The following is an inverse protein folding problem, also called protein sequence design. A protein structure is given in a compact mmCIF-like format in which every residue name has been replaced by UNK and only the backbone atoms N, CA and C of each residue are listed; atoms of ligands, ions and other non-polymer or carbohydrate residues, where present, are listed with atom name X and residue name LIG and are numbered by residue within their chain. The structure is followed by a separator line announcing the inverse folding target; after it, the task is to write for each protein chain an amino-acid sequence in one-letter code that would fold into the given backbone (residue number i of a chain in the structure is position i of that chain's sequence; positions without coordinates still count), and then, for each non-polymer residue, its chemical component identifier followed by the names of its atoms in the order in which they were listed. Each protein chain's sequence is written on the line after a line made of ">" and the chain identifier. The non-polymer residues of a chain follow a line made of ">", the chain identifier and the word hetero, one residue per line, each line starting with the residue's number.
data_IF_644391277401
#
_entry.id   IF_644391277401
#
_cell.length_a   1.000
_cell.length_b   1.000
_cell.length_c   1.000
_cell.angle_alpha   90.00
_cell.angle_beta   90.00
_cell.angle_gamma   90.00
#
_symmetry.space_group_name_H-M   'P 1'
#
loop_
_entity.id
_entity.type
_entity.pdbx_description
1 polymer ?
#
# COMPACT_ATOMS: atom_id res chain seq x y z
N UNK A 1 2.09 10.96 -27.59
CA UNK A 1 2.64 11.34 -26.43
C UNK A 1 1.49 10.99 -25.45
N UNK A 2 0.99 9.73 -25.17
CA UNK A 2 -0.41 9.30 -24.55
C UNK A 2 0.14 8.75 -23.38
N UNK A 3 -1.23 9.78 -22.55
CA UNK A 3 -1.47 9.85 -20.56
C UNK A 3 -1.60 7.87 -20.80
N UNK A 4 -0.81 7.37 -20.06
CA UNK A 4 -1.02 6.24 -19.53
C UNK A 4 -1.72 5.73 -18.37
N UNK A 5 -2.49 6.69 -17.72
CA UNK A 5 -3.75 6.37 -17.04
C UNK A 5 -4.31 7.93 -17.24
N UNK A 6 -5.64 6.90 -17.28
CA UNK A 6 -7.20 7.85 -17.17
C UNK A 6 -6.82 8.96 -16.15
N UNK A 7 -7.85 10.08 -15.90
CA UNK A 7 -7.46 11.16 -15.17
C UNK A 7 -8.24 11.08 -14.03
N UNK A 8 -7.79 11.19 -12.70
CA UNK A 8 -8.56 11.23 -11.88
C UNK A 8 -10.11 12.10 -11.92
N UNK A 9 -11.12 11.00 -11.75
CA UNK A 9 -12.19 11.45 -12.17
C UNK A 9 -12.67 12.30 -10.11
N UNK A 10 -12.76 13.79 -10.33
CA UNK A 10 -13.01 14.31 -9.28
C UNK A 10 -12.52 14.25 -7.82
N UNK A 11 -11.73 13.91 -7.37
CA UNK A 11 -10.42 13.86 -6.63
C UNK A 11 -11.01 12.58 -5.76
N UNK A 12 -11.91 11.59 -5.78
CA UNK A 12 -12.11 10.40 -5.63
C UNK A 12 -11.13 9.13 -5.93
N UNK A 13 -10.38 9.04 -5.26
CA UNK A 13 -10.21 7.45 -5.87
C UNK A 13 -11.21 6.41 -6.15
N UNK A 14 -11.06 6.03 -7.59
CA UNK A 14 -12.28 4.98 -8.06
C UNK A 14 -12.02 4.19 -7.36
N UNK A 15 -13.10 3.27 -7.22
CA UNK A 15 -13.36 1.89 -6.71
C UNK A 15 -11.99 1.16 -6.62
N UNK A 16 -11.59 0.88 -7.75
CA UNK A 16 -10.31 0.19 -8.42
C UNK A 16 -9.32 0.42 -7.55
N UNK A 17 -8.71 1.31 -7.07
CA UNK A 17 -7.75 1.91 -6.21
C UNK A 17 -7.76 1.39 -4.38
N UNK A 18 -9.12 1.13 -4.08
CA UNK A 18 -9.02 -0.07 -2.90
C UNK A 18 -9.05 -1.00 -3.06
N UNK A 19 -9.76 -1.65 -4.21
CA UNK A 19 -9.59 -2.77 -4.26
C UNK A 19 -8.04 -3.33 -5.17
N UNK A 20 -7.38 -2.52 -5.33
CA UNK A 20 -5.63 -2.31 -5.23
C UNK A 20 -5.01 -2.42 -4.29
N UNK A 21 -5.23 -1.55 -3.32
CA UNK A 21 -4.78 -1.37 -2.31
C UNK A 21 -4.82 -2.86 -1.63
N UNK A 22 -6.32 -2.86 -1.51
CA UNK A 22 -6.64 -4.61 -0.50
C UNK A 22 -5.61 -5.37 -0.92
N UNK A 23 -5.62 -6.00 -2.64
CA UNK A 23 -4.83 -6.76 -2.94
C UNK A 23 -3.01 -6.45 -2.63
N UNK A 24 -2.94 -5.43 -2.59
CA UNK A 24 -1.53 -5.20 -2.33
C UNK A 24 -0.92 -5.25 -1.19
N UNK A 25 -1.89 -5.50 0.05
CA UNK A 25 -0.97 -5.45 1.54
C UNK A 25 -1.48 -6.88 1.36
N UNK A 26 -2.72 -7.64 0.82
CA UNK A 26 -2.32 -9.24 1.22
C UNK A 26 -1.14 -9.86 0.53
N UNK A 27 -1.05 -9.37 -0.91
CA UNK A 27 0.42 -10.00 -1.55
C UNK A 27 1.51 -9.36 -0.96
N UNK A 28 1.14 -8.45 -0.35
CA UNK A 28 2.63 -7.57 1.02
C UNK A 28 2.83 -8.63 2.18
N UNK A 29 1.59 -8.81 2.36
CA UNK A 29 1.60 -10.17 4.19
C UNK A 29 1.76 -11.94 3.26
N UNK A 30 1.59 -11.86 2.25
CA UNK A 30 2.29 -13.28 1.76
C UNK A 30 3.58 -12.88 1.29
N UNK A 31 4.12 -12.04 1.00
CA UNK A 31 5.39 -11.83 0.10
C UNK A 31 6.54 -12.58 1.27
N UNK A 32 7.23 -13.43 0.42
CA UNK A 32 8.58 -14.31 0.83
C UNK A 32 9.74 -13.24 0.96
N UNK A 33 10.40 -13.33 1.76
CA UNK A 33 11.60 -12.38 1.82
C UNK A 33 13.14 -12.62 0.83
N UNK A 34 12.76 -14.01 0.16
CA UNK A 34 13.47 -14.56 -0.97
C UNK A 34 13.47 -14.38 -2.33
N UNK A 35 11.85 -13.37 -2.42
CA UNK A 35 11.13 -12.94 -3.49
C UNK A 35 11.14 -12.18 -4.34
N UNK A 36 11.08 -11.65 -5.60
CA UNK A 36 11.06 -10.30 -5.58
C UNK A 36 9.49 -9.85 -6.11
N UNK A 37 10.10 -8.29 -5.30
CA UNK A 37 8.28 -7.52 -5.02
C UNK A 37 7.18 -7.91 -5.87
N UNK A 38 5.92 -8.17 -5.03
CA UNK A 38 4.77 -8.74 -5.54
C UNK A 38 4.53 -7.88 -6.27
N UNK A 39 3.10 -8.21 -7.18
CA UNK A 39 2.15 -7.39 -8.52
C UNK A 39 0.96 -7.77 -8.25
N UNK A 40 0.29 -6.98 -8.45
CA UNK A 40 -1.30 -6.81 -8.14
C UNK A 40 -1.81 -6.49 -9.97
N UNK A 41 -3.06 -6.66 -10.35
CA UNK A 41 -3.91 -6.74 -11.36
C UNK A 41 -4.70 -5.24 -10.97
N UNK A 42 -4.27 -3.57 -11.42
CA UNK A 42 -4.49 -2.58 -11.33
C UNK A 42 -5.54 -2.32 -12.67
N UNK A 43 -6.88 -2.43 -12.69
CA UNK A 43 -7.17 -2.05 -14.17
C UNK A 43 -6.92 -2.72 -15.32
N UNK A 44 -6.60 -4.22 -14.88
CA UNK A 44 -6.57 -4.90 -16.08
C UNK A 44 -4.50 -5.04 -16.35
N UNK A 45 -3.93 -3.85 -15.66
CA UNK A 45 -2.42 -3.73 -15.54
C UNK A 45 -1.67 -4.30 -14.90
N UNK A 46 -0.49 -5.10 -14.72
CA UNK A 46 0.08 -5.79 -13.76
C UNK A 46 0.92 -4.74 -13.23
N UNK A 47 0.97 -4.11 -11.87
CA UNK A 47 1.63 -3.14 -11.04
C UNK A 47 2.28 -3.48 -10.22
N UNK A 48 3.55 -3.16 -9.45
CA UNK A 48 4.06 -3.34 -8.29
C UNK A 48 3.13 -2.74 -7.19
N UNK A 49 3.38 -3.61 -6.06
CA UNK A 49 2.90 -2.88 -4.68
C UNK A 49 3.27 -1.83 -4.48
N UNK A 50 4.57 -1.53 -4.57
CA UNK A 50 5.16 -0.51 -4.47
C UNK A 50 4.20 1.00 -4.58
N UNK A 51 4.22 0.65 -6.10
CA UNK A 51 3.42 1.76 -7.31
C UNK A 51 2.05 2.36 -7.10
N UNK A 52 1.51 0.86 -6.14
CA UNK A 52 0.34 0.99 -5.54
C UNK A 52 0.32 1.96 -4.62
N UNK A 53 1.26 1.67 -3.98
CA UNK A 53 1.34 2.27 -2.68
C UNK A 53 1.39 4.15 -2.77
N UNK A 54 2.41 4.23 -4.00
CA UNK A 54 3.11 5.67 -4.17
C UNK A 54 1.70 6.58 -4.72
N UNK A 55 0.67 5.77 -5.59
CA UNK A 55 -0.07 6.25 -6.04
C UNK A 55 -1.06 6.91 -5.22
N UNK A 56 -1.50 6.17 -4.38
CA UNK A 56 -2.45 6.61 -3.51
C UNK A 56 -1.69 7.43 -2.11
N UNK A 57 -0.68 8.17 -1.90
CA UNK A 57 -0.60 9.54 -1.63
C UNK A 57 -0.96 10.26 -1.65
N UNK A 58 -1.81 10.63 -2.86
CA UNK A 58 -2.77 12.03 -3.37
C UNK A 58 -3.87 11.26 -2.68
N UNK A 59 -4.55 10.48 -2.68
CA UNK A 59 -6.09 9.98 -2.08
C UNK A 59 -6.06 10.68 -0.95
N UNK A 60 -6.92 11.35 -0.79
CA UNK A 60 -8.13 12.03 0.51
C UNK A 60 -8.62 11.38 1.00
N UNK A 61 -9.17 10.55 0.39
CA UNK A 61 -10.68 9.34 0.86
C UNK A 61 -9.82 8.53 2.18
N UNK A 62 -10.84 8.69 3.06
CA UNK A 62 -10.24 7.97 4.57
C UNK A 62 -10.75 6.63 4.12
N UNK A 63 -9.54 5.70 4.89
CA UNK A 63 -9.90 4.35 4.60
C UNK A 63 -11.01 3.50 5.59
N UNK A 64 -11.76 3.01 5.34
CA UNK A 64 -12.89 1.82 5.90
C UNK A 64 -12.22 1.60 7.17
N UNK A 65 -12.73 1.69 8.27
CA UNK A 65 -12.49 1.19 9.49
C UNK A 65 -12.20 -0.66 9.75
N UNK A 66 -12.95 -1.19 8.88
CA UNK A 66 -12.37 -2.73 8.16
C UNK A 66 -10.98 -3.01 7.71
N UNK A 67 -10.57 -2.07 6.53
CA UNK A 67 -9.42 -2.30 5.98
C UNK A 67 -8.63 -1.32 7.16
N UNK A 68 -8.79 -0.64 8.04
CA UNK A 68 -7.70 0.17 8.95
C UNK A 68 -7.79 -1.10 10.16
N UNK A 69 -8.34 -2.29 9.90
CA UNK A 69 -8.55 -2.91 11.35
C UNK A 69 -7.51 -4.58 10.38
N UNK A 70 -7.63 -4.37 9.54
CA UNK A 70 -6.95 -5.57 8.55
C UNK A 70 -5.55 -4.93 8.55
N UNK A 71 -5.62 -3.68 8.55
CA UNK A 71 -3.75 -3.06 8.28
C UNK A 71 -2.98 -3.48 9.40
N UNK A 72 -3.76 -2.72 10.84
CA UNK A 72 -3.19 -2.95 12.07
C UNK A 72 -2.51 -4.64 12.51
N UNK A 73 -3.28 -5.55 11.75
CA UNK A 73 -2.57 -6.82 11.79
C UNK A 73 -1.29 -6.80 10.89
N UNK A 74 -1.21 -6.54 10.00
CA UNK A 74 -0.25 -6.70 9.31
C UNK A 74 1.14 -5.66 9.50
N UNK A 75 0.63 -4.42 9.68
CA UNK A 75 1.86 -3.61 9.95
C UNK A 75 2.13 -4.14 11.23
N UNK A 76 3.70 -3.80 11.57
CA UNK A 76 4.41 -3.82 12.87
C UNK A 76 3.63 -3.05 14.00
N UNK A 77 3.46 -3.43 15.12
CA UNK A 77 3.13 -2.57 16.17
C UNK A 77 4.02 -1.22 16.80
N UNK A 78 5.29 -1.47 16.23
CA UNK A 78 6.46 0.04 16.04
C UNK A 78 5.85 0.67 14.97
N UNK A 79 5.32 0.56 13.66
CA UNK A 79 5.04 1.89 12.89
C UNK A 79 3.53 2.04 13.46
N UNK A 80 2.57 1.65 13.62
CA UNK A 80 1.46 1.73 14.32
C UNK A 80 1.14 2.76 15.17
N UNK A 81 2.34 1.94 16.28
CA UNK A 81 2.52 3.52 17.40
C UNK A 81 2.91 4.94 16.78
N UNK A 82 3.96 4.78 16.29
CA UNK A 82 4.18 6.27 15.17
C UNK A 82 3.66 7.17 14.56
N UNK A 83 2.55 6.68 13.10
CA UNK A 83 1.81 6.90 12.50
C UNK A 83 0.73 7.43 13.05
N UNK A 84 0.16 7.09 14.41
CA UNK A 84 -0.45 7.83 14.87
C UNK A 84 -2.42 7.18 14.22
N UNK A 85 -2.71 6.05 14.20
CA UNK A 85 -3.56 5.49 13.14
C UNK A 85 -4.82 6.12 13.59
N UNK A 86 -5.62 6.90 13.50
CA UNK A 86 -7.06 7.25 13.84
C UNK A 86 -7.73 6.73 13.04
N UNK A 87 -9.02 7.02 13.48
CA UNK A 87 -10.30 6.16 12.81
C UNK A 87 -10.39 6.92 11.94
N UNK A 88 -10.54 8.03 11.43
CA UNK A 88 -10.34 8.32 10.29
C UNK A 88 -8.84 8.88 9.46
N UNK A 89 -8.08 8.14 9.30
CA UNK A 89 -6.36 8.19 8.31
C UNK A 89 -7.01 7.46 7.23
N UNK A 90 -6.76 8.29 6.06
CA UNK A 90 -6.76 8.55 4.96
C UNK A 90 -6.22 7.26 4.13
N UNK A 91 -6.12 6.80 3.10
CA UNK A 91 -5.13 5.75 2.43
C UNK A 91 -3.97 6.60 1.78
N UNK A 92 -3.83 7.45 1.88
CA UNK A 92 -2.46 8.48 2.07
C UNK A 92 -1.39 8.18 2.55
N UNK A 93 -2.16 8.07 4.32
CA UNK A 93 -1.85 7.70 5.27
C UNK A 93 -1.03 6.46 5.85
N UNK A 94 -1.85 5.40 5.19
CA UNK A 94 -1.83 4.18 5.07
C UNK A 94 -1.15 3.80 4.14
N UNK A 95 -0.63 3.71 3.21
CA UNK A 95 -0.27 4.15 2.33
C UNK A 95 1.13 4.43 2.73
N UNK A 96 1.86 5.62 3.26
CA UNK A 96 3.04 5.64 3.69
C UNK A 96 3.66 4.41 4.90
N UNK A 97 2.78 4.32 5.38
CA UNK A 97 2.90 3.55 6.60
C UNK A 97 3.30 2.03 5.72
N UNK A 98 2.24 1.62 5.00
CA UNK A 98 2.65 0.13 3.97
C UNK A 98 4.15 0.30 3.37
N UNK A 99 4.55 1.38 3.10
CA UNK A 99 5.99 1.76 2.02
C UNK A 99 7.07 1.56 3.23
N UNK A 100 6.92 2.47 5.04
CA UNK A 100 8.05 1.77 5.64
C UNK A 100 7.88 0.37 5.88
N UNK A 101 6.72 -0.43 5.83
CA UNK A 101 6.60 -2.08 5.51
C UNK A 101 7.65 -2.64 4.51
N UNK A 102 7.49 -2.34 3.58
CA UNK A 102 7.77 -2.51 2.26
C UNK A 102 9.48 -2.29 2.71
N UNK A 103 9.69 -1.34 2.91
CA UNK A 103 11.65 -0.53 3.35
C UNK A 103 11.73 -1.86 4.16
N UNK A 104 11.09 -1.70 5.57
CA UNK A 104 11.82 -2.70 6.80
C UNK A 104 11.75 -4.23 5.71
N UNK A 105 10.82 -4.86 4.97
CA UNK A 105 10.94 -5.86 4.90
C UNK A 105 11.90 -6.17 3.66
N UNK A 106 12.33 -5.04 3.01
CA UNK A 106 13.30 -5.36 2.03
C UNK A 106 14.84 -4.89 2.78
N UNK A 107 14.72 -4.52 3.43
CA UNK A 107 16.23 -3.93 4.47
C UNK A 107 16.02 -5.63 5.16
N UNK A 108 15.94 -6.95 5.52
CA UNK A 108 15.33 -7.87 6.12
C UNK A 108 16.28 -8.68 5.24
N UNK A 109 15.46 -8.64 4.13
CA UNK A 109 15.57 -9.74 3.02
C UNK A 109 16.99 -9.20 1.97
N UNK A 110 18.01 -7.95 2.57
CA UNK A 110 18.97 -7.81 1.88
C UNK A 110 19.97 -8.62 2.91
N UNK A 111 20.49 -9.77 2.32
CA UNK A 111 21.60 -10.81 2.84
C UNK A 111 22.43 -9.67 3.76
N UNK A 112 22.68 -9.34 5.09
CA UNK A 112 23.82 -8.77 5.62
C UNK A 112 25.17 -8.94 5.51
N UNK A 113 25.47 -9.05 4.04
CA UNK A 113 27.34 -8.63 3.80
C UNK A 113 27.55 -8.28 4.97
N UNK A 114 28.63 -8.51 6.00
CA UNK A 114 29.39 -7.81 6.52
C UNK A 114 30.99 -9.08 6.32
#
# INVERSE_FOLDING_TARGET
>A
MSSLLPPLHDGHAPIYLHHAFHEAVDACEDWPLDSAEPVVQVNGKITRISVVFRRLWKCTDTVPRDTLEALKEIVPSTLVRSERWRDNSTFAEAARVMRSVLEMRKARALPAYY
#
